data_IF_255241654105
#
_entry.id   IF_255241654105
#
_cell.length_a   1.000
_cell.length_b   1.000
_cell.length_c   1.000
_cell.angle_alpha   90.00
_cell.angle_beta   90.00
_cell.angle_gamma   90.00
#
_symmetry.space_group_name_H-M   'P 1'
#
loop_
_entity.id
_entity.type
_entity.pdbx_description
1 polymer ?
#
# COMPACT_ATOMS: atom_id res chain seq x y z
N UNK A 1 67.49 13.41 7.44
CA UNK A 1 66.43 12.55 6.74
C UNK A 1 65.08 12.58 8.01
N UNK A 2 64.29 13.75 7.61
CA UNK A 2 62.64 14.08 8.65
C UNK A 2 61.83 13.22 8.08
N UNK A 3 61.28 11.76 8.45
CA UNK A 3 60.12 11.60 8.05
C UNK A 3 58.88 12.11 8.45
N UNK A 4 58.39 12.82 7.57
CA UNK A 4 56.79 13.67 7.57
C UNK A 4 55.53 12.37 7.62
N UNK A 5 55.56 11.96 9.19
CA UNK A 5 54.33 10.82 9.48
C UNK A 5 52.91 12.16 8.98
N UNK A 6 52.79 12.14 7.84
CA UNK A 6 51.42 12.45 7.01
C UNK A 6 50.25 11.95 8.51
N UNK A 7 50.23 12.38 9.49
CA UNK A 7 49.00 12.44 10.51
C UNK A 7 47.61 12.68 9.83
N UNK A 8 47.00 11.86 9.41
CA UNK A 8 45.70 12.06 8.69
C UNK A 8 44.61 12.29 9.79
N UNK A 9 44.44 13.55 9.62
CA UNK A 9 43.58 14.31 11.19
C UNK A 9 41.94 13.46 11.59
N UNK A 10 42.00 12.66 12.43
CA UNK A 10 41.16 12.09 12.90
C UNK A 10 39.79 12.71 12.56
N UNK A 11 40.03 14.16 12.69
CA UNK A 11 38.65 14.95 12.49
C UNK A 11 38.33 14.21 11.32
N UNK A 12 39.09 14.35 10.08
CA UNK A 12 38.48 13.83 8.64
C UNK A 12 37.86 12.22 8.97
N UNK A 13 38.04 11.75 9.62
CA UNK A 13 37.69 10.21 9.57
C UNK A 13 36.86 10.34 10.24
N UNK A 14 35.96 11.32 11.39
CA UNK A 14 34.97 11.42 12.29
C UNK A 14 34.36 11.91 11.37
N UNK A 15 34.45 12.95 10.41
CA UNK A 15 33.45 13.50 9.77
C UNK A 15 32.56 12.49 8.41
N UNK A 16 33.65 11.61 8.26
CA UNK A 16 33.14 10.53 7.09
C UNK A 16 31.99 9.49 7.59
N UNK A 17 32.64 9.51 9.44
CA UNK A 17 31.58 8.55 9.77
C UNK A 17 30.42 8.81 10.33
N UNK A 18 30.34 10.22 10.57
CA UNK A 18 29.20 11.32 11.20
C UNK A 18 27.87 11.40 9.60
N UNK A 19 28.56 11.16 8.44
CA UNK A 19 27.62 11.63 7.06
C UNK A 19 26.97 10.18 6.87
N UNK A 20 26.97 8.96 7.48
CA UNK A 20 25.98 7.83 7.71
C UNK A 20 25.13 7.54 8.18
N UNK A 21 24.54 9.40 8.63
CA UNK A 21 23.46 9.17 9.76
C UNK A 21 22.27 9.63 9.03
N UNK A 22 21.94 9.79 7.57
CA UNK A 22 20.35 10.06 7.39
C UNK A 22 19.77 8.83 6.54
N UNK A 23 19.64 8.33 7.34
CA UNK A 23 18.40 7.36 6.46
C UNK A 23 16.90 8.10 6.51
N UNK A 24 16.39 9.46 6.18
CA UNK A 24 15.50 9.98 6.03
C UNK A 24 14.24 8.98 5.64
N UNK A 25 13.64 8.13 6.68
CA UNK A 25 12.68 7.58 5.90
C UNK A 25 11.93 8.31 5.31
N UNK A 26 11.42 8.07 4.00
CA UNK A 26 10.00 9.44 3.48
C UNK A 26 8.71 7.93 3.75
N UNK A 27 8.16 8.87 4.63
CA UNK A 27 6.97 7.74 4.40
C UNK A 27 6.18 7.87 3.28
N UNK A 28 6.08 7.20 2.10
CA UNK A 28 5.04 7.32 1.19
C UNK A 28 3.82 7.19 1.74
N UNK A 29 3.23 7.72 1.17
CA UNK A 29 1.90 8.09 1.65
C UNK A 29 1.26 7.75 0.28
N UNK A 30 0.18 6.65 0.67
CA UNK A 30 -0.89 5.75 -0.23
C UNK A 30 -2.03 6.07 0.03
N UNK A 31 -2.90 6.43 -1.32
CA UNK A 31 -4.46 6.73 -1.58
C UNK A 31 -4.35 5.16 -1.98
N UNK A 32 -5.98 4.69 -1.23
CA UNK A 32 -6.35 3.61 -1.46
C UNK A 32 -7.65 3.82 -1.71
N UNK A 33 -8.52 3.29 -2.80
CA UNK A 33 -9.86 3.12 -3.34
C UNK A 33 -9.83 1.77 -3.59
N UNK A 34 -11.36 1.70 -2.86
CA UNK A 34 -12.12 0.50 -3.30
C UNK A 34 -13.53 1.01 -3.87
N UNK A 35 -14.07 0.83 -4.95
CA UNK A 35 -15.40 0.48 -5.68
C UNK A 35 -16.06 -0.59 -6.10
N UNK A 36 -17.23 -0.56 -5.72
CA UNK A 36 -18.05 -1.52 -5.47
C UNK A 36 -18.44 -1.64 -7.39
N UNK A 37 -17.97 -2.52 -8.11
CA UNK A 37 -17.98 -3.47 -9.22
C UNK A 37 -18.69 -4.44 -9.52
N UNK A 38 -19.40 -5.19 -8.50
CA UNK A 38 -20.21 -6.35 -8.51
C UNK A 38 -21.01 -6.57 -9.45
N UNK A 39 -21.47 -7.57 -10.01
CA UNK A 39 -22.73 -8.21 -10.62
C UNK A 39 -23.43 -7.24 -11.47
N UNK A 40 -22.51 -7.08 -12.49
CA UNK A 40 -23.12 -5.55 -13.59
C UNK A 40 -23.67 -4.70 -12.61
N UNK A 41 -23.87 -4.22 -11.51
CA UNK A 41 -23.74 -2.95 -10.67
C UNK A 41 -25.02 -3.49 -9.96
N UNK A 42 -25.32 -4.65 -9.33
CA UNK A 42 -26.72 -5.29 -8.75
C UNK A 42 -26.63 -5.35 -7.20
N UNK A 43 -25.09 -5.57 -6.94
CA UNK A 43 -25.14 -6.34 -5.59
C UNK A 43 -24.39 -4.93 -4.60
N UNK A 44 -24.64 -4.65 -3.10
CA UNK A 44 -24.52 -3.79 -2.68
C UNK A 44 -22.95 -4.73 -2.07
N UNK A 45 -22.20 -3.99 -1.51
CA UNK A 45 -20.39 -4.26 -1.55
C UNK A 45 -20.69 -4.21 0.16
N UNK A 46 -20.40 -4.67 1.38
CA UNK A 46 -20.16 -4.14 2.61
C UNK A 46 -18.51 -4.27 2.71
N UNK A 47 -17.70 -3.40 2.98
CA UNK A 47 -16.18 -3.43 3.57
C UNK A 47 -15.82 -2.80 4.87
N UNK A 48 -15.04 -4.02 5.03
CA UNK A 48 -14.56 -3.50 7.11
C UNK A 48 -12.88 -3.63 6.71
N UNK A 49 -11.92 -2.90 7.36
CA UNK A 49 -10.58 -2.66 7.03
C UNK A 49 -10.55 -2.48 8.77
N UNK A 50 -10.28 -3.50 9.67
CA UNK A 50 -10.05 -3.62 11.07
C UNK A 50 -8.61 -3.04 11.35
N UNK A 51 -7.72 -3.55 10.40
CA UNK A 51 -6.29 -2.63 11.28
C UNK A 51 -6.22 -0.94 10.69
N UNK A 52 -7.22 -0.41 10.41
CA UNK A 52 -7.45 0.87 9.55
C UNK A 52 -8.11 1.70 10.37
N UNK A 53 -9.60 1.13 10.39
CA UNK A 53 -10.68 1.64 11.19
C UNK A 53 -11.71 0.74 11.61
N UNK A 54 -12.11 0.38 12.73
CA UNK A 54 -13.26 -0.19 13.33
C UNK A 54 -14.27 -0.12 12.85
N UNK A 55 -14.82 0.79 11.82
CA UNK A 55 -15.99 0.87 10.88
C UNK A 55 -16.17 0.00 9.27
N UNK A 56 -17.20 -0.62 8.90
CA UNK A 56 -17.94 -1.12 7.82
C UNK A 56 -18.39 0.17 7.14
N UNK A 57 -18.36 0.05 5.62
CA UNK A 57 -18.57 0.72 4.76
C UNK A 57 -19.75 0.34 3.81
N UNK A 58 -20.76 0.29 3.38
CA UNK A 58 -21.82 0.14 2.47
C UNK A 58 -21.92 0.84 1.24
N UNK A 59 -21.19 0.20 0.15
CA UNK A 59 -20.75 0.59 -1.21
C UNK A 59 -21.85 -0.02 -2.04
N UNK A 60 -23.26 1.04 -2.31
CA UNK A 60 -24.31 0.60 -3.28
C UNK A 60 -22.99 0.15 -4.90
N UNK A 61 -23.86 -0.30 -5.77
CA UNK A 61 -23.45 -0.12 -7.01
C UNK A 61 -22.80 0.93 -7.61
N UNK A 62 -21.35 1.09 -8.31
CA UNK A 62 -20.60 2.37 -8.61
C UNK A 62 -20.27 3.09 -8.11
N UNK A 63 -20.44 3.01 -6.37
CA UNK A 63 -19.88 3.95 -4.76
C UNK A 63 -18.49 3.15 -4.93
N UNK A 64 -18.07 4.23 -4.23
CA UNK A 64 -16.42 3.99 -3.41
C UNK A 64 -16.06 4.56 -2.57
N UNK A 65 -15.24 4.26 -2.28
CA UNK A 65 -14.70 4.90 -0.55
C UNK A 65 -13.04 4.87 -0.49
N UNK A 66 -12.52 5.78 0.12
CA UNK A 66 -10.77 6.15 0.04
C UNK A 66 -10.51 5.89 1.63
N UNK A 67 -9.06 5.28 1.81
CA UNK A 67 -8.55 6.07 2.76
C UNK A 67 -7.19 6.48 2.09
N UNK A 68 -6.35 7.28 3.33
CA UNK A 68 -5.09 7.57 2.77
C UNK A 68 -4.36 6.33 3.87
N UNK A 69 -3.32 5.52 3.57
CA UNK A 69 -2.50 5.22 4.25
C UNK A 69 -1.20 5.76 4.47
N UNK A 70 -0.59 6.31 5.54
CA UNK A 70 1.17 6.54 5.59
C UNK A 70 1.97 6.46 6.10
N UNK A 71 1.85 4.54 5.69
CA UNK A 71 2.94 3.93 5.10
C UNK A 71 4.00 3.57 6.64
N UNK A 72 3.57 3.71 7.65
CA UNK A 72 4.57 3.00 8.58
C UNK A 72 4.81 2.26 8.11
N UNK A 73 6.14 2.03 7.69
CA UNK A 73 6.59 0.61 7.07
C UNK A 73 7.55 -0.20 8.63
N UNK A 74 7.14 -0.72 9.02
CA UNK A 74 7.42 -1.88 9.98
C UNK A 74 8.43 -2.20 9.69
N UNK A 75 10.14 -2.93 9.76
CA UNK A 75 10.93 -3.48 9.80
C UNK A 75 10.30 -5.16 8.79
N UNK A 76 9.43 -5.59 9.79
CA UNK A 76 8.87 -6.63 8.93
C UNK A 76 7.66 -7.01 8.25
N UNK A 77 7.82 -5.55 7.32
CA UNK A 77 6.70 -5.72 6.17
C UNK A 77 5.22 -5.05 6.40
N UNK A 78 5.29 -3.98 7.03
CA UNK A 78 4.69 -2.81 7.01
C UNK A 78 3.28 -3.54 7.91
N UNK A 79 2.06 -2.41 8.31
CA UNK A 79 0.94 -3.21 8.75
C UNK A 79 0.31 -3.60 6.95
N UNK A 80 -0.64 -5.04 7.49
CA UNK A 80 -1.40 -5.74 6.16
C UNK A 80 -2.77 -4.42 5.91
N UNK A 81 -3.04 -3.99 5.00
CA UNK A 81 -4.68 -3.32 4.39
C UNK A 81 -5.12 -4.27 4.29
N UNK A 82 -5.18 -5.14 5.09
CA UNK A 82 -6.08 -6.58 5.11
C UNK A 82 -7.26 -6.02 5.33
N UNK A 83 -8.76 -6.24 4.28
CA UNK A 83 -10.11 -6.07 4.31
C UNK A 83 -11.04 -7.36 3.88
N UNK A 84 -11.84 -7.68 4.57
CA UNK A 84 -12.82 -8.03 4.43
C UNK A 84 -13.90 -7.34 3.40
N UNK A 85 -14.58 -8.13 2.57
CA UNK A 85 -15.47 -7.85 1.21
C UNK A 85 -16.79 -8.69 1.70
N UNK A 86 -17.85 -8.05 1.78
CA UNK A 86 -18.96 -8.99 2.02
C UNK A 86 -20.34 -8.25 1.03
N UNK A 87 -20.87 -9.44 0.30
CA UNK A 87 -21.80 -9.20 -0.09
C UNK A 87 -22.73 -10.07 -0.12
N UNK A 88 -24.49 -10.52 -0.95
CA UNK A 88 -25.37 -11.32 -0.38
C UNK A 88 -24.63 -12.54 -0.81
N UNK A 89 -24.39 -13.74 0.11
CA UNK A 89 -24.02 -14.85 -0.66
C UNK A 89 -22.83 -15.09 -0.55
N UNK A 90 -21.72 -14.71 -0.12
CA UNK A 90 -19.71 -14.09 -0.22
C UNK A 90 -19.65 -13.62 0.88
N UNK A 91 -18.57 -13.77 1.16
CA UNK A 91 -17.60 -12.94 2.20
C UNK A 91 -16.07 -13.79 1.72
N UNK A 92 -15.32 -12.60 1.23
CA UNK A 92 -13.67 -12.88 1.34
C UNK A 92 -12.91 -11.63 1.87
N UNK A 93 -11.62 -12.04 1.82
CA UNK A 93 -10.70 -11.22 2.62
C UNK A 93 -9.28 -10.68 1.53
N UNK A 94 -9.11 -9.59 1.21
CA UNK A 94 -7.60 -9.07 0.44
C UNK A 94 -6.89 -8.23 1.24
N UNK A 95 -5.54 -8.25 0.86
CA UNK A 95 -4.84 -7.62 0.86
C UNK A 95 -4.59 -6.21 -0.21
N UNK A 96 -4.98 -5.30 0.44
CA UNK A 96 -4.92 -4.16 -0.58
C UNK A 96 -4.18 -3.41 -1.08
N UNK A 97 -2.63 -3.22 -0.36
CA UNK A 97 -1.68 -2.75 -0.40
C UNK A 97 -0.56 -3.69 0.17
N UNK A 98 0.42 -4.10 -0.54
CA UNK A 98 1.49 -4.73 -0.06
C UNK A 98 2.63 -4.25 -0.76
N UNK A 99 3.86 -3.53 0.21
CA UNK A 99 4.40 -2.56 -0.73
C UNK A 99 5.55 -3.86 -1.64
N UNK A 100 5.67 -4.79 -1.84
CA UNK A 100 6.45 -5.80 -2.53
C UNK A 100 5.77 -6.44 -3.98
N UNK A 101 4.04 -6.14 -3.94
CA UNK A 101 3.37 -6.24 -5.06
C UNK A 101 3.00 -4.47 -5.54
N UNK A 102 3.08 -3.75 -4.69
CA UNK A 102 2.31 -2.39 -5.08
C UNK A 102 3.48 -0.84 -4.91
N UNK A 103 4.60 -1.46 -5.03
CA UNK A 103 5.77 -0.58 -5.28
C UNK A 103 5.70 0.67 -5.81
N UNK A 104 4.71 0.23 -7.03
CA UNK A 104 4.76 1.64 -7.96
C UNK A 104 3.24 2.37 -8.05
N UNK A 105 2.97 1.96 -6.52
CA UNK A 105 1.72 2.72 -6.04
C UNK A 105 1.33 3.79 -5.22
N UNK A 106 1.34 5.15 -5.63
CA UNK A 106 0.81 6.25 -4.93
C UNK A 106 -0.83 6.19 -4.74
N UNK A 107 -1.39 5.92 -5.79
CA UNK A 107 -2.94 5.75 -5.61
C UNK A 107 -3.38 4.59 -6.18
N UNK A 108 -4.22 3.76 -5.12
CA UNK A 108 -3.95 2.01 -5.94
C UNK A 108 -5.86 2.22 -6.00
N UNK A 109 -6.12 2.40 -6.78
CA UNK A 109 -7.71 2.15 -7.64
C UNK A 109 -7.74 0.51 -7.03
N UNK A 110 -9.04 0.26 -6.81
CA UNK A 110 -9.49 -1.16 -6.88
C UNK A 110 -11.25 -1.53 -6.99
N UNK A 111 -11.00 -2.41 -8.02
CA UNK A 111 -12.50 -2.76 -8.17
C UNK A 111 -12.57 -3.99 -8.29
N UNK A 112 -13.91 -3.89 -6.85
CA UNK A 112 -14.12 -5.20 -6.29
C UNK A 112 -15.57 -6.02 -7.26
N UNK A 113 -14.97 -6.94 -7.42
CA UNK A 113 -16.19 -8.02 -8.70
C UNK A 113 -15.82 -9.12 -8.10
N UNK A 114 -16.89 -10.15 -8.02
CA UNK A 114 -17.21 -11.33 -7.80
C UNK A 114 -15.52 -12.43 -7.94
N UNK A 115 -15.14 -12.43 -8.97
CA UNK A 115 -13.95 -13.32 -9.58
C UNK A 115 -12.68 -12.57 -8.73
N UNK A 116 -12.63 -11.70 -7.76
CA UNK A 116 -11.59 -10.90 -7.70
C UNK A 116 -11.49 -9.41 -7.49
N UNK A 117 -10.44 -8.83 -6.94
CA UNK A 117 -9.95 -7.29 -6.88
C UNK A 117 -9.02 -7.26 -7.81
N UNK A 118 -9.21 -5.99 -8.39
CA UNK A 118 -8.95 -5.45 -9.83
C UNK A 118 -8.15 -4.77 -9.70
N UNK A 119 -6.99 -4.22 -9.73
CA UNK A 119 -6.10 -2.73 -9.60
C UNK A 119 -6.60 -2.07 -10.84
N UNK A 120 -6.91 -1.01 -11.08
CA UNK A 120 -7.10 -0.09 -12.20
C UNK A 120 -5.58 0.99 -12.52
N UNK A 121 -5.49 0.93 -13.27
CA UNK A 121 -4.46 2.23 -13.49
C UNK A 121 -4.46 3.19 -14.37
N UNK A 122 -4.77 4.74 -13.71
CA UNK A 122 -4.85 5.43 -14.77
C UNK A 122 -3.54 6.12 -15.43
N UNK A 123 -3.24 4.97 -16.29
CA UNK A 123 -2.12 5.55 -17.40
C UNK A 123 -2.50 4.35 -18.78
N UNK A 124 -2.57 5.63 -19.48
CA UNK A 124 -2.43 4.77 -21.33
C UNK A 124 -1.87 3.18 -21.25
N UNK A 125 -2.69 2.39 -21.70
CA UNK A 125 -2.02 1.12 -22.26
C UNK A 125 -1.49 0.20 -20.83
N UNK A 126 -1.89 0.73 -19.88
CA UNK A 126 -1.53 -0.54 -18.78
C UNK A 126 -2.84 -1.35 -18.45
N UNK A 127 -3.00 -2.24 -18.53
CA UNK A 127 -4.26 -2.96 -18.27
C UNK A 127 -4.61 -3.15 -17.13
N UNK A 128 -5.88 -3.75 -17.20
CA UNK A 128 -6.62 -3.68 -15.42
C UNK A 128 -6.11 -5.45 -14.81
N UNK A 129 -5.33 -5.26 -14.05
CA UNK A 129 -4.69 -6.72 -13.23
C UNK A 129 -5.68 -7.12 -12.28
N UNK A 130 -6.09 -7.97 -12.39
CA UNK A 130 -7.42 -8.97 -11.28
C UNK A 130 -6.55 -9.95 -10.33
N UNK A 131 -6.24 -10.01 -9.18
CA UNK A 131 -5.70 -10.24 -7.67
C UNK A 131 -7.15 -11.49 -7.90
N UNK A 132 -6.82 -12.55 -7.34
CA UNK A 132 -7.49 -13.92 -6.34
C UNK A 132 -7.78 -13.02 -5.02
N UNK A 133 -8.74 -13.33 -4.60
CA UNK A 133 -9.13 -14.02 -3.13
C UNK A 133 -7.64 -14.25 -2.14
N UNK A 134 -7.62 -14.15 -1.10
CA UNK A 134 -7.27 -14.78 0.05
C UNK A 134 -7.93 -16.00 0.38
N UNK A 135 -7.17 -16.77 0.46
CA UNK A 135 -7.93 -17.90 1.13
C UNK A 135 -7.79 -18.42 2.54
#
# INVERSE_FOLDING_TARGET
>A
MAIFGKSVPFLWVLILVLSSANNSRVSAVVLIEVTNRLDNGSLDLTVTCPNIENKSFLLHPGQYHQWIDNGDSSPSGGPFFKCSFQWKGASHIFNMYNPARDFDCEECHWYIKETGPCRVYDRPNKPTICSNWDS
#
